data_IF_701810685196
#
_entry.id   IF_701810685196
#
_cell.length_a   1.000
_cell.length_b   1.000
_cell.length_c   1.000
_cell.angle_alpha   90.00
_cell.angle_beta   90.00
_cell.angle_gamma   90.00
#
_symmetry.space_group_name_H-M   'P 1'
#
loop_
_entity.id
_entity.type
_entity.pdbx_description
1 polymer ?
#
# COMPACT_ATOMS: atom_id res chain seq x y z
N UNK A 1 19.15 -7.25 40.74
CA UNK A 1 17.80 -6.85 40.62
C UNK A 1 18.49 -6.98 38.52
N UNK A 2 17.87 -7.71 37.89
CA UNK A 2 16.38 -8.28 37.88
C UNK A 2 15.59 -7.36 36.70
N UNK A 3 15.99 -6.89 35.80
CA UNK A 3 15.10 -6.22 35.09
C UNK A 3 14.13 -7.12 33.90
N UNK A 4 13.22 -7.05 34.19
CA UNK A 4 12.14 -8.40 33.74
C UNK A 4 12.39 -7.79 31.87
N UNK A 5 13.03 -9.32 31.03
CA UNK A 5 13.06 -9.65 29.93
C UNK A 5 12.05 -9.25 29.02
N UNK A 6 10.96 -9.11 29.19
CA UNK A 6 10.00 -8.53 28.80
C UNK A 6 9.67 -7.25 28.50
N UNK A 7 9.44 -6.27 29.08
CA UNK A 7 10.15 -4.93 29.59
C UNK A 7 11.25 -4.47 28.67
N UNK A 8 12.24 -4.88 28.55
CA UNK A 8 13.48 -4.74 27.48
C UNK A 8 13.37 -5.18 25.97
N UNK A 9 12.63 -6.26 25.70
CA UNK A 9 11.55 -6.46 24.28
C UNK A 9 10.76 -5.33 23.81
N UNK A 10 10.16 -5.19 24.75
CA UNK A 10 8.95 -4.24 24.19
C UNK A 10 9.72 -2.52 24.24
N UNK A 11 10.69 -2.20 24.88
CA UNK A 11 11.17 -0.81 25.36
C UNK A 11 12.60 -0.85 23.68
N UNK A 12 13.10 -1.51 23.79
CA UNK A 12 14.32 -1.52 22.66
C UNK A 12 14.20 -2.39 21.30
N UNK A 13 13.74 -3.52 21.30
CA UNK A 13 13.67 -4.09 20.01
C UNK A 13 12.17 -3.95 19.40
N UNK A 14 11.20 -3.18 19.64
CA UNK A 14 10.11 -2.86 19.09
C UNK A 14 10.36 -1.79 18.83
N UNK A 15 10.86 -0.84 19.13
CA UNK A 15 11.15 0.74 18.72
C UNK A 15 12.56 0.55 17.26
N UNK A 16 13.59 -0.49 17.34
CA UNK A 16 14.37 -0.50 16.76
C UNK A 16 14.20 -1.35 15.29
N UNK A 17 13.17 -2.50 15.30
CA UNK A 17 12.84 -2.86 13.84
C UNK A 17 11.40 -2.23 13.61
N UNK A 18 11.12 -1.66 14.15
CA UNK A 18 9.59 -0.77 13.86
C UNK A 18 9.77 0.01 12.15
N UNK A 19 11.35 0.86 12.05
CA UNK A 19 11.58 1.54 10.83
C UNK A 19 11.74 0.29 9.64
N UNK A 20 12.08 -0.88 10.46
CA UNK A 20 12.93 -1.96 9.42
C UNK A 20 11.66 -2.70 8.83
N UNK A 21 10.55 -2.45 9.44
CA UNK A 21 9.50 -3.28 9.23
C UNK A 21 8.36 -2.04 8.03
N UNK A 22 8.77 -0.86 8.64
CA UNK A 22 7.83 0.05 7.74
C UNK A 22 8.19 0.36 6.68
N UNK A 23 10.01 0.12 6.51
CA UNK A 23 10.43 -0.12 4.98
C UNK A 23 10.22 -0.81 4.12
N UNK A 24 9.92 -1.94 5.26
CA UNK A 24 9.68 -3.51 4.17
C UNK A 24 7.89 -3.35 4.18
N UNK A 25 7.05 -2.59 4.71
CA UNK A 25 5.77 -2.61 4.55
C UNK A 25 5.95 -1.55 3.32
N UNK A 26 6.34 -0.78 3.14
CA UNK A 26 6.36 0.74 1.67
C UNK A 26 6.78 -0.43 0.46
N UNK A 27 7.63 -1.37 0.81
CA UNK A 27 8.05 -1.76 -0.47
C UNK A 27 6.93 -3.04 -0.86
N UNK A 28 6.24 -3.52 0.31
CA UNK A 28 5.30 -4.36 -0.17
C UNK A 28 3.66 -4.50 -0.19
N UNK A 29 3.86 -3.09 -0.34
CA UNK A 29 2.06 -2.20 -0.51
C UNK A 29 2.57 -2.04 -2.54
N UNK A 30 3.96 -1.28 -2.86
CA UNK A 30 3.86 -1.76 -4.21
C UNK A 30 4.01 -2.97 -4.83
N UNK A 31 4.44 -3.85 -4.44
CA UNK A 31 3.65 -5.18 -4.70
C UNK A 31 2.71 -5.99 -4.63
N UNK A 32 1.55 -5.35 -3.66
CA UNK A 32 0.05 -5.31 -3.70
C UNK A 32 -0.52 -4.92 -4.44
N UNK A 33 -0.40 -3.41 -4.58
CA UNK A 33 -1.05 -2.88 -5.34
C UNK A 33 -0.92 -3.75 -7.52
N UNK A 34 0.77 -3.84 -7.21
CA UNK A 34 0.68 -4.60 -8.91
C UNK A 34 0.33 -5.74 -8.57
N UNK A 35 0.00 -6.88 -7.41
CA UNK A 35 -0.57 -7.84 -7.41
C UNK A 35 -2.25 -7.83 -7.49
N UNK A 36 -2.63 -7.06 -6.99
CA UNK A 36 -4.38 -6.65 -6.94
C UNK A 36 -4.41 -6.06 -8.55
N UNK A 37 -4.01 -5.53 -9.45
CA UNK A 37 -3.94 -4.99 -10.39
C UNK A 37 -4.19 -6.70 -11.51
N UNK A 38 -3.17 -7.12 -11.48
CA UNK A 38 -2.69 -8.42 -11.87
C UNK A 38 -4.26 -9.34 -11.52
N UNK A 39 -4.47 -9.08 -10.74
CA UNK A 39 -5.75 -10.43 -10.26
C UNK A 39 -6.91 -9.66 -10.68
N UNK A 40 -7.13 -8.26 -10.82
CA UNK A 40 -8.63 -7.73 -11.69
C UNK A 40 -8.28 -7.91 -12.83
N UNK A 41 -7.07 -7.52 -13.56
CA UNK A 41 -7.14 -8.30 -15.02
C UNK A 41 -7.48 -9.97 -15.68
N UNK A 42 -7.01 -10.60 -14.64
CA UNK A 42 -6.85 -12.35 -14.93
C UNK A 42 -8.45 -12.58 -14.35
N UNK A 43 -9.08 -12.40 -13.36
CA UNK A 43 -10.25 -13.39 -13.19
C UNK A 43 -11.36 -12.71 -12.66
N UNK A 44 -11.57 -11.01 -12.92
CA UNK A 44 -12.63 -10.22 -12.20
C UNK A 44 -12.97 -9.30 -13.59
N UNK A 45 -14.45 -10.21 -14.33
CA UNK A 45 -14.99 -8.19 -15.09
C UNK A 45 -15.45 -7.46 -14.26
N UNK A 46 -15.10 -7.18 -12.98
CA UNK A 46 -15.72 -5.84 -12.56
C UNK A 46 -14.30 -5.76 -11.51
N UNK A 47 -13.85 -4.26 -12.19
CA UNK A 47 -13.06 -3.36 -11.35
C UNK A 47 -12.58 -2.48 -12.19
N UNK A 48 -11.20 -1.18 -11.80
CA UNK A 48 -10.44 -0.66 -12.43
C UNK A 48 -9.87 -0.77 -13.71
N UNK A 49 -9.39 -1.98 -13.37
CA UNK A 49 -8.33 -2.78 -14.29
C UNK A 49 -9.08 -3.41 -14.99
N UNK A 50 -9.96 -4.50 -15.17
CA UNK A 50 -10.83 -4.89 -15.92
C UNK A 50 -11.51 -4.26 -16.89
N UNK A 51 -12.17 -2.86 -16.16
CA UNK A 51 -12.53 -1.58 -16.88
C UNK A 51 -11.67 -1.05 -17.85
N UNK A 52 -10.54 -1.00 -18.06
CA UNK A 52 -9.18 -0.47 -18.71
C UNK A 52 -8.73 -1.35 -19.41
N UNK A 53 -9.23 -2.89 -19.44
CA UNK A 53 -8.86 -3.70 -20.66
C UNK A 53 -10.03 -3.97 -21.76
N UNK A 54 -11.03 -3.46 -21.43
CA UNK A 54 -12.41 -3.42 -21.77
C UNK A 54 -12.11 -1.56 -22.74
N UNK A 55 -12.19 -0.57 -22.46
CA UNK A 55 -12.04 0.31 -22.86
C UNK A 55 -10.90 0.11 -24.36
N UNK A 56 -9.97 -0.40 -23.80
CA UNK A 56 -8.56 -0.68 -24.73
C UNK A 56 -9.44 -1.33 -25.76
N UNK A 57 -10.09 -2.21 -25.33
CA UNK A 57 -10.75 -3.18 -26.53
C UNK A 57 -11.80 -2.35 -27.56
N UNK A 58 -11.70 -1.38 -27.40
CA UNK A 58 -13.09 -0.37 -28.24
C UNK A 58 -12.62 0.84 -28.52
N UNK A 59 -10.92 0.65 -28.14
CA UNK A 59 -10.57 1.38 -28.93
C UNK A 59 -10.36 3.24 -28.99
N UNK A 60 -11.60 3.53 -27.53
CA UNK A 60 -11.80 4.94 -27.09
C UNK A 60 -10.51 5.22 -26.01
N UNK A 61 -9.11 5.84 -26.89
CA UNK A 61 -8.53 6.07 -26.25
C UNK A 61 -9.10 7.10 -25.07
N UNK A 62 -9.89 7.96 -25.20
CA UNK A 62 -10.43 8.94 -24.56
C UNK A 62 -10.79 8.33 -22.84
N UNK A 63 -11.46 7.10 -22.99
CA UNK A 63 -11.71 6.61 -21.62
C UNK A 63 -10.13 5.80 -21.14
N UNK A 64 -9.20 5.29 -22.33
CA UNK A 64 -8.06 5.26 -21.64
C UNK A 64 -7.55 5.94 -20.39
N UNK A 65 -7.62 6.90 -21.21
CA UNK A 65 -6.60 7.99 -20.21
C UNK A 65 -7.26 8.46 -19.00
N UNK A 66 -8.90 8.33 -18.74
CA UNK A 66 -9.88 9.01 -17.39
C UNK A 66 -9.24 7.56 -16.55
N UNK A 67 -9.33 6.38 -17.45
CA UNK A 67 -8.93 4.91 -16.32
C UNK A 67 -7.60 5.03 -16.00
N UNK A 68 -6.68 5.38 -16.50
CA UNK A 68 -5.42 5.86 -16.26
C UNK A 68 -5.21 6.69 -15.05
N UNK A 69 -5.90 7.79 -15.30
CA UNK A 69 -5.83 9.38 -14.11
C UNK A 69 -6.79 8.02 -12.85
N UNK A 70 -7.78 7.53 -13.05
CA UNK A 70 -8.28 7.06 -11.59
C UNK A 70 -7.42 5.97 -11.09
N UNK A 71 -6.63 5.42 -11.67
CA UNK A 71 -6.13 4.42 -11.36
C UNK A 71 -4.85 5.15 -10.28
N UNK A 72 -4.07 6.08 -11.39
CA UNK A 72 -3.05 6.56 -10.73
C UNK A 72 -3.63 6.90 -9.15
N UNK A 73 -4.39 8.17 -9.39
CA UNK A 73 -5.31 8.46 -8.50
C UNK A 73 -5.62 7.56 -7.08
N UNK A 74 -6.10 6.49 -7.17
CA UNK A 74 -6.59 5.08 -6.33
C UNK A 74 -5.37 4.77 -5.49
N UNK A 75 -3.84 4.85 -6.59
CA UNK A 75 -3.04 4.45 -5.91
C UNK A 75 -2.45 5.56 -5.45
N UNK A 76 -2.20 6.64 -5.24
CA UNK A 76 -1.85 7.77 -4.37
C UNK A 76 -2.66 7.71 -3.18
N UNK A 77 -4.41 7.53 -3.59
CA UNK A 77 -4.76 7.36 -2.09
C UNK A 77 -4.31 6.26 -1.39
N UNK A 78 -3.90 5.18 -1.81
CA UNK A 78 -3.84 3.86 -1.01
C UNK A 78 -2.54 3.68 -0.54
N UNK A 79 -1.37 4.86 -1.10
CA UNK A 79 -0.25 5.10 -0.78
C UNK A 79 0.02 6.23 0.51
N UNK A 80 -1.20 7.34 0.48
CA UNK A 80 -1.38 8.31 1.40
C UNK A 80 -2.11 7.90 2.50
N UNK A 81 -3.22 6.63 2.67
CA UNK A 81 -3.62 6.24 3.25
C UNK A 81 -2.69 5.57 4.27
N UNK A 82 -1.85 4.79 3.88
CA UNK A 82 -0.89 4.09 4.46
C UNK A 82 0.20 5.05 5.10
N UNK A 83 0.80 5.70 4.40
CA UNK A 83 1.60 6.81 5.41
C UNK A 83 0.85 7.49 6.23
N UNK A 84 -0.18 7.91 6.52
CA UNK A 84 -0.89 8.05 7.34
C UNK A 84 -1.23 6.82 8.28
N UNK A 85 -1.66 5.65 8.64
CA UNK A 85 -1.29 4.66 8.90
C UNK A 85 0.11 3.83 9.82
N UNK A 86 1.07 4.50 8.83
CA UNK A 86 2.56 4.30 9.09
C UNK A 86 2.51 5.53 10.39
N UNK A 87 2.49 6.82 9.94
CA UNK A 87 2.26 8.39 10.99
C UNK A 87 1.98 8.07 12.66
N UNK A 88 0.86 7.36 12.14
CA UNK A 88 -0.30 6.83 13.64
C UNK A 88 0.87 5.96 14.12
N UNK A 89 1.03 4.86 13.35
CA UNK A 89 2.02 3.88 13.94
C UNK A 89 3.27 3.91 15.06
N UNK A 90 3.59 4.97 14.31
CA UNK A 90 5.01 5.82 14.36
C UNK A 90 5.22 7.24 15.62
N UNK A 91 4.04 7.62 15.80
CA UNK A 91 3.91 9.21 16.52
C UNK A 91 4.49 8.79 18.09
N UNK A 92 4.89 7.23 18.60
CA UNK A 92 5.68 7.44 19.74
C UNK A 92 7.00 7.76 19.95
N UNK A 93 7.78 8.26 18.35
CA UNK A 93 9.15 8.67 18.46
C UNK A 93 8.96 9.97 18.25
N UNK A 94 8.21 10.38 18.73
CA UNK A 94 8.47 12.31 19.37
C UNK A 94 7.71 12.67 20.29
N UNK A 95 7.88 12.07 21.43
CA UNK A 95 8.57 11.84 22.84
C UNK A 95 9.26 11.67 23.47
#
# INVERSE_FOLDING_TARGET
>A
AGADRWQLYRHVIIPASLPAVLASARISIGIAIAALYLAETTGINTGLGAFLLSVRRQFRYEDIFAGIMVMGLLGLILYGLLDLLERLLCRWKYV
#
